data_IF_257558227031
#
_entry.id   IF_257558227031
#
_cell.length_a   1.000
_cell.length_b   1.000
_cell.length_c   1.000
_cell.angle_alpha   90.00
_cell.angle_beta   90.00
_cell.angle_gamma   90.00
#
_symmetry.space_group_name_H-M   'P 1'
#
loop_
_entity.id
_entity.type
_entity.pdbx_description
1 polymer ?
#
# COMPACT_ATOMS: atom_id res chain seq x y z
N UNK A 1 12.70 -84.95 5.07
CA UNK A 1 13.43 -84.51 5.71
C UNK A 1 14.58 -83.87 5.50
N UNK A 2 15.09 -82.46 5.43
CA UNK A 2 14.35 -81.34 5.72
C UNK A 2 15.43 -80.21 4.97
N UNK A 3 14.57 -79.27 4.14
CA UNK A 3 15.00 -78.19 4.03
C UNK A 3 15.24 -76.97 4.78
N UNK A 4 16.72 -76.50 4.77
CA UNK A 4 17.19 -75.33 5.38
C UNK A 4 15.98 -74.31 5.05
N UNK A 5 15.66 -73.87 6.41
CA UNK A 5 15.27 -72.20 6.42
C UNK A 5 16.27 -71.55 6.56
N UNK A 6 16.79 -70.49 5.98
CA UNK A 6 17.50 -69.12 5.90
C UNK A 6 16.50 -68.48 6.93
N UNK A 7 16.90 -67.88 8.05
CA UNK A 7 16.83 -66.95 9.46
C UNK A 7 16.97 -65.78 8.66
N UNK A 8 15.22 -64.61 8.14
CA UNK A 8 15.47 -63.59 7.52
C UNK A 8 15.98 -62.59 8.75
N UNK A 9 16.77 -62.19 8.87
CA UNK A 9 17.20 -60.61 9.51
C UNK A 9 16.17 -59.44 8.97
N UNK A 10 14.91 -59.94 10.01
CA UNK A 10 14.53 -58.64 10.04
C UNK A 10 14.76 -57.43 10.53
N UNK A 11 15.26 -56.46 9.91
CA UNK A 11 15.70 -55.27 10.01
C UNK A 11 14.41 -54.35 10.41
N UNK A 12 13.93 -54.31 11.33
CA UNK A 12 13.04 -53.45 12.24
C UNK A 12 13.30 -51.69 11.89
N UNK A 13 13.04 -51.61 11.02
CA UNK A 13 12.54 -49.95 10.45
C UNK A 13 12.31 -49.29 11.54
N UNK A 14 13.04 -48.37 12.24
CA UNK A 14 12.81 -47.17 12.84
C UNK A 14 12.34 -46.36 12.18
N UNK A 15 10.38 -46.31 11.84
CA UNK A 15 9.91 -45.63 11.79
C UNK A 15 10.25 -44.34 12.16
N UNK A 16 11.15 -43.55 12.02
CA UNK A 16 11.27 -41.59 12.50
C UNK A 16 9.98 -41.73 12.17
N UNK A 17 9.19 -41.22 13.29
CA UNK A 17 8.03 -40.41 13.57
C UNK A 17 8.04 -39.27 12.82
N UNK A 18 7.32 -39.03 11.48
CA UNK A 18 6.68 -37.78 11.27
C UNK A 18 7.14 -36.48 12.51
N UNK A 19 7.74 -35.55 12.47
CA UNK A 19 7.66 -34.83 13.38
C UNK A 19 5.94 -34.51 13.42
N UNK A 20 5.45 -34.34 14.84
CA UNK A 20 4.60 -34.38 15.15
C UNK A 20 3.84 -32.68 14.28
N UNK A 21 2.99 -32.43 13.27
CA UNK A 21 2.18 -31.53 12.93
C UNK A 21 2.79 -29.92 14.42
N UNK A 22 3.70 -28.95 13.70
CA UNK A 22 3.40 -27.84 15.11
C UNK A 22 1.76 -27.89 15.33
N UNK A 23 1.56 -27.18 16.90
CA UNK A 23 0.41 -26.16 16.80
C UNK A 23 0.18 -24.83 16.22
N UNK A 24 -0.39 -24.37 15.58
CA UNK A 24 0.11 -23.48 15.20
C UNK A 24 -0.36 -22.57 15.96
N UNK A 25 0.81 -20.89 15.94
CA UNK A 25 0.58 -19.90 16.96
C UNK A 25 -0.41 -19.09 16.61
N UNK A 26 -1.45 -19.08 18.06
CA UNK A 26 -2.81 -18.11 18.05
C UNK A 26 -2.03 -16.78 17.60
N UNK A 27 -2.53 -15.83 16.91
CA UNK A 27 -2.82 -14.34 16.26
C UNK A 27 -3.22 -13.49 17.96
N UNK A 28 -2.74 -12.48 18.36
CA UNK A 28 -3.31 -12.10 19.57
C UNK A 28 -2.79 -10.33 19.41
N UNK A 29 -3.54 -9.37 20.26
CA UNK A 29 -3.03 -8.56 20.15
C UNK A 29 -2.92 -7.27 19.02
N UNK A 30 -4.24 -7.53 18.08
CA UNK A 30 -3.92 -6.59 16.75
C UNK A 30 -3.84 -5.42 16.63
N UNK A 31 -2.62 -4.34 16.40
CA UNK A 31 -2.87 -2.92 17.26
C UNK A 31 -2.14 -2.34 15.56
N UNK A 32 -3.30 -0.86 15.51
CA UNK A 32 -2.48 0.03 14.38
C UNK A 32 -2.19 1.12 14.96
N UNK A 33 -1.24 1.97 14.08
CA UNK A 33 -1.08 3.37 14.54
C UNK A 33 -1.43 4.19 13.60
N UNK A 34 -2.09 5.30 13.94
CA UNK A 34 -2.31 6.64 13.04
C UNK A 34 -1.07 7.05 13.04
N UNK A 35 -0.21 6.69 12.31
CA UNK A 35 1.22 7.74 12.16
C UNK A 35 0.72 9.11 12.53
N UNK A 36 2.17 10.31 12.37
CA UNK A 36 1.93 11.49 13.36
C UNK A 36 2.29 12.00 11.64
N UNK A 37 1.36 12.85 11.12
CA UNK A 37 1.50 13.91 10.27
C UNK A 37 3.10 14.29 9.98
N UNK A 38 3.71 13.71 9.00
CA UNK A 38 5.21 13.47 8.21
C UNK A 38 5.09 12.77 6.95
N UNK A 39 4.48 13.54 5.98
CA UNK A 39 5.01 13.04 4.38
C UNK A 39 4.25 11.75 3.92
N UNK A 40 4.35 10.54 4.62
CA UNK A 40 3.99 9.05 4.18
C UNK A 40 2.96 8.64 4.69
N UNK A 41 1.64 8.28 4.29
CA UNK A 41 0.57 7.65 4.10
C UNK A 41 0.64 6.36 5.32
N UNK A 42 2.00 5.87 6.06
CA UNK A 42 2.07 4.75 6.40
C UNK A 42 1.42 4.91 8.19
N UNK A 43 0.55 3.14 8.17
CA UNK A 43 -0.03 2.98 9.24
C UNK A 43 1.04 1.81 9.48
N UNK A 44 1.33 1.24 10.77
CA UNK A 44 2.50 0.32 11.51
C UNK A 44 1.35 -0.23 11.70
N UNK A 45 0.95 -1.42 11.34
CA UNK A 45 0.07 -3.05 11.94
C UNK A 45 1.02 -3.54 12.63
N UNK A 46 0.87 -4.19 13.95
CA UNK A 46 1.70 -4.89 15.22
C UNK A 46 0.66 -5.63 15.64
N UNK A 47 1.47 -6.64 16.45
CA UNK A 47 0.80 -8.03 16.05
C UNK A 47 1.45 -8.90 17.70
N UNK A 48 0.75 -9.56 18.27
CA UNK A 48 1.62 -10.71 19.19
C UNK A 48 1.15 -11.95 18.80
N UNK A 49 1.81 -13.21 19.07
CA UNK A 49 1.23 -14.67 19.15
C UNK A 49 1.40 -15.26 20.07
N UNK A 50 0.83 -16.39 20.50
CA UNK A 50 0.49 -17.23 21.58
C UNK A 50 1.52 -18.76 21.07
N UNK A 51 2.40 -19.14 20.91
CA UNK A 51 2.44 -20.42 20.57
C UNK A 51 2.42 -21.84 21.49
N UNK A 52 1.40 -22.60 21.65
CA UNK A 52 1.20 -23.53 22.43
C UNK A 52 2.47 -24.23 22.73
N UNK A 53 3.35 -25.01 21.76
CA UNK A 53 4.58 -25.53 21.63
C UNK A 53 5.91 -24.72 20.90
N UNK A 54 5.82 -23.54 21.78
CA UNK A 54 7.04 -22.81 22.00
C UNK A 54 7.64 -22.66 20.53
N UNK A 55 6.91 -22.47 19.44
CA UNK A 55 7.31 -22.31 17.87
C UNK A 55 7.17 -21.11 17.69
N UNK A 56 7.88 -20.28 17.10
CA UNK A 56 7.68 -19.25 16.35
C UNK A 56 6.75 -18.96 15.11
N UNK A 57 6.11 -18.01 14.61
CA UNK A 57 5.69 -18.00 13.88
C UNK A 57 6.71 -17.91 12.09
N UNK A 58 6.12 -18.80 11.19
CA UNK A 58 6.80 -18.82 10.01
C UNK A 58 6.62 -17.82 9.02
N UNK A 59 5.20 -17.82 9.30
CA UNK A 59 4.41 -16.21 8.22
C UNK A 59 3.30 -15.96 8.93
N UNK A 60 2.64 -14.73 8.18
CA UNK A 60 2.07 -13.85 8.31
C UNK A 60 1.43 -13.24 6.72
N UNK A 61 0.05 -12.99 6.92
CA UNK A 61 -0.86 -12.02 6.67
C UNK A 61 -1.29 -10.98 6.90
N UNK A 62 -1.44 -9.35 6.69
CA UNK A 62 -2.12 -9.16 6.72
C UNK A 62 -3.55 -8.36 6.13
N UNK A 63 -4.09 -8.13 6.42
CA UNK A 63 -5.75 -7.44 5.53
C UNK A 63 -6.42 -6.23 6.25
N UNK A 64 -6.73 -5.33 5.35
CA UNK A 64 -7.49 -4.38 5.74
C UNK A 64 -8.58 -4.43 5.17
N UNK A 65 -9.70 -4.23 5.89
CA UNK A 65 -10.56 -4.27 6.32
C UNK A 65 -12.18 -3.73 6.63
N UNK A 66 -13.12 -3.38 6.09
CA UNK A 66 -14.01 -2.43 6.69
C UNK A 66 -14.49 -2.85 8.10
N UNK A 67 -15.11 -1.87 8.85
CA UNK A 67 -15.24 -2.58 9.99
C UNK A 67 -16.27 -3.82 10.12
N UNK A 68 -17.15 -4.42 9.52
CA UNK A 68 -17.61 -5.16 9.62
C UNK A 68 -17.14 -6.37 8.81
N UNK A 69 -16.13 -6.48 8.38
CA UNK A 69 -14.92 -7.67 7.86
C UNK A 69 -15.60 -8.24 6.60
N UNK A 70 -16.69 -7.17 5.85
CA UNK A 70 -17.33 -8.06 4.69
C UNK A 70 -16.71 -7.50 3.32
N UNK A 71 -15.68 -6.55 3.12
CA UNK A 71 -14.78 -6.51 2.02
C UNK A 71 -13.19 -5.98 2.77
N UNK A 72 -12.53 -6.59 2.25
CA UNK A 72 -11.07 -6.67 2.08
C UNK A 72 -10.50 -5.64 1.19
N UNK A 73 -9.75 -4.38 1.59
CA UNK A 73 -9.40 -3.26 0.96
C UNK A 73 -8.03 -3.43 0.36
N UNK A 74 -7.29 -4.60 1.11
CA UNK A 74 -5.63 -5.07 0.99
C UNK A 74 -5.04 -6.02 1.49
N UNK A 75 -4.57 -6.40 1.36
CA UNK A 75 -3.95 -7.39 1.42
C UNK A 75 -2.67 -7.96 1.48
N UNK A 76 -1.65 -8.15 2.56
CA UNK A 76 -0.19 -8.05 2.25
C UNK A 76 0.32 -9.75 0.98
N UNK A 77 -0.79 -10.49 0.94
CA UNK A 77 -0.33 -12.04 1.09
C UNK A 77 0.22 -12.67 1.97
N UNK A 78 0.86 -13.65 2.07
CA UNK A 78 1.34 -15.03 2.87
C UNK A 78 2.79 -13.94 2.74
N UNK A 79 3.49 -13.49 3.74
CA UNK A 79 5.11 -13.57 4.08
C UNK A 79 5.46 -14.12 4.85
N UNK A 80 6.42 -14.65 4.34
CA UNK A 80 7.52 -15.52 5.34
C UNK A 80 8.27 -14.86 5.94
N UNK A 81 8.19 -15.13 7.20
CA UNK A 81 8.93 -14.09 8.19
C UNK A 81 8.53 -14.18 9.40
N UNK A 82 9.47 -13.57 10.68
CA UNK A 82 9.43 -13.64 11.58
C UNK A 82 9.09 -12.10 12.44
N UNK A 83 8.61 -10.99 11.67
CA UNK A 83 8.17 -9.96 11.96
C UNK A 83 7.06 -10.16 12.73
N UNK A 84 6.73 -8.61 13.53
CA UNK A 84 5.64 -8.82 14.44
C UNK A 84 5.24 -7.45 14.59
N UNK A 85 5.57 -6.38 12.79
CA UNK A 85 5.08 -5.52 12.69
C UNK A 85 5.23 -5.29 10.78
N UNK A 86 3.85 -4.40 10.98
CA UNK A 86 4.06 -3.97 9.16
C UNK A 86 3.98 -2.64 9.08
N UNK A 87 4.74 -2.03 8.02
CA UNK A 87 4.19 -0.57 7.66
C UNK A 87 3.66 -0.56 6.52
N UNK A 88 2.38 -0.38 6.14
CA UNK A 88 1.33 -0.19 5.45
C UNK A 88 1.03 1.33 4.68
N UNK A 89 2.01 1.57 3.46
CA UNK A 89 1.23 2.60 2.70
C UNK A 89 0.12 2.57 2.36
N UNK A 90 -1.15 3.65 2.73
CA UNK A 90 -2.61 3.54 3.05
C UNK A 90 -2.75 3.98 1.31
N UNK A 91 -1.93 5.22 0.83
CA UNK A 91 -2.12 5.67 -0.38
C UNK A 91 -1.96 4.87 -1.50
N UNK A 92 -0.76 4.43 -1.01
CA UNK A 92 -0.73 3.73 -2.30
C UNK A 92 -1.27 1.95 -3.09
N UNK A 93 -1.70 1.97 -1.84
CA UNK A 93 -2.65 0.39 -1.60
C UNK A 93 -4.10 0.55 -1.78
N UNK A 94 -4.31 2.02 -2.06
CA UNK A 94 -5.90 2.64 -2.15
C UNK A 94 -6.73 2.02 -0.87
N UNK A 95 -6.22 2.23 0.29
CA UNK A 95 -6.81 1.88 1.21
C UNK A 95 -7.48 2.77 2.01
N UNK A 96 -8.93 2.91 1.62
CA UNK A 96 -9.98 4.06 2.21
C UNK A 96 -9.53 4.34 3.63
N UNK A 97 -9.65 5.84 3.35
CA UNK A 97 -9.20 6.82 5.04
C UNK A 97 -10.56 6.53 6.05
N UNK A 98 -11.42 5.69 5.23
CA UNK A 98 -12.64 5.31 6.45
C UNK A 98 -12.23 4.52 7.82
N UNK A 99 -13.33 3.90 8.61
CA UNK A 99 -12.94 3.13 9.34
C UNK A 99 -12.22 1.89 9.09
N UNK A 100 -11.54 1.11 9.19
CA UNK A 100 -10.80 0.20 8.81
C UNK A 100 -10.30 -0.83 10.09
N UNK A 101 -10.21 -2.19 9.81
CA UNK A 101 -9.85 -3.07 10.90
C UNK A 101 -8.56 -3.66 10.55
N UNK A 102 -7.89 -4.15 11.36
CA UNK A 102 -6.68 -5.00 10.77
C UNK A 102 -6.88 -6.23 11.05
N UNK A 103 -6.88 -7.09 9.87
CA UNK A 103 -6.83 -8.44 10.48
C UNK A 103 -5.50 -9.02 10.12
N UNK A 104 -5.01 -10.19 10.79
CA UNK A 104 -3.56 -10.97 10.79
C UNK A 104 -4.16 -11.45 11.65
N UNK A 105 -3.24 -12.75 10.51
CA UNK A 105 -3.33 -14.73 10.58
C UNK A 105 -1.96 -14.60 10.58
N UNK A 106 -1.52 -15.85 10.85
CA UNK A 106 -0.01 -16.63 11.63
C UNK A 106 -0.11 -17.43 10.85
N UNK A 107 0.93 -18.32 10.71
CA UNK A 107 1.32 -19.69 10.31
C UNK A 107 2.66 -20.21 10.95
N UNK A 108 2.51 -21.07 11.20
CA UNK A 108 4.12 -21.92 11.88
C UNK A 108 5.04 -22.00 9.90
N UNK A 109 6.10 -22.81 10.67
CA UNK A 109 7.23 -23.43 9.97
C UNK A 109 6.57 -24.30 8.26
N UNK A 110 5.73 -25.03 9.40
CA UNK A 110 4.67 -26.13 8.63
C UNK A 110 3.74 -25.96 7.76
N UNK A 111 3.37 -24.89 8.09
CA UNK A 111 2.33 -24.18 7.16
C UNK A 111 0.46 -24.19 7.83
N UNK A 112 0.83 -24.80 9.01
CA UNK A 112 -0.23 -25.07 10.06
C UNK A 112 -1.04 -23.31 10.46
N UNK A 113 -1.92 -23.22 9.85
CA UNK A 113 -2.69 -21.49 10.24
C UNK A 113 -3.26 -21.59 11.72
N UNK A 114 -3.02 -20.82 12.11
CA UNK A 114 -3.91 -20.69 13.65
C UNK A 114 -4.84 -19.80 13.48
N UNK A 115 -5.46 -20.08 14.47
CA UNK A 115 -6.68 -18.46 14.82
C UNK A 115 -6.56 -17.57 14.39
N UNK A 116 -7.04 -16.74 13.78
CA UNK A 116 -7.22 -15.05 13.10
C UNK A 116 -7.68 -14.03 14.13
N UNK A 117 -6.93 -13.35 14.25
CA UNK A 117 -7.16 -12.24 15.47
C UNK A 117 -7.37 -10.64 14.35
N UNK A 118 -8.35 -9.63 14.49
CA UNK A 118 -8.42 -7.95 14.32
C UNK A 118 -8.16 -7.49 15.22
N UNK A 119 -7.78 -6.37 14.99
CA UNK A 119 -7.55 -5.02 15.62
C UNK A 119 -8.77 -4.48 16.19
N UNK A 120 -9.01 -3.44 17.10
CA UNK A 120 -9.83 -2.73 17.53
C UNK A 120 -10.20 -1.62 15.75
N UNK A 121 -11.74 -0.93 15.18
CA UNK A 121 -11.72 -0.12 14.21
C UNK A 121 -10.68 1.16 14.43
N UNK A 122 -9.98 1.64 13.22
CA UNK A 122 -9.17 2.53 13.17
C UNK A 122 -10.12 3.37 12.55
N UNK A 123 -9.85 4.60 12.56
CA UNK A 123 -10.58 5.79 11.57
C UNK A 123 -9.19 6.66 11.57
N UNK A 124 -9.07 7.11 10.05
CA UNK A 124 -8.01 7.47 9.28
C UNK A 124 -8.99 9.14 9.12
N UNK A 125 -9.92 9.39 9.09
CA UNK A 125 -10.69 10.69 8.37
C UNK A 125 -9.81 11.78 8.70
N UNK A 126 -9.34 11.90 9.80
CA UNK A 126 -8.35 13.24 10.12
C UNK A 126 -7.19 13.27 9.33
N UNK A 127 -6.97 12.47 8.57
CA UNK A 127 -5.70 12.17 7.71
C UNK A 127 -6.11 13.14 6.44
N UNK A 128 -7.41 13.07 6.12
CA UNK A 128 -8.04 13.95 5.28
C UNK A 128 -8.38 13.51 3.79
N UNK A 129 -9.08 14.16 2.86
CA UNK A 129 -9.10 14.27 1.69
C UNK A 129 -8.77 15.39 0.79
N UNK A 130 -7.38 14.89 0.16
CA UNK A 130 -6.63 16.08 -0.95
C UNK A 130 -7.58 16.11 -1.87
N UNK A 131 -7.61 17.41 -2.36
CA UNK A 131 -8.38 18.21 -3.49
C UNK A 131 -6.66 18.81 -4.58
N UNK A 132 -6.65 18.81 -5.75
CA UNK A 132 -6.33 19.78 -6.05
C UNK A 132 -6.96 20.02 -7.94
N UNK A 133 -6.98 21.31 -8.10
CA UNK A 133 -7.11 21.97 -8.69
C UNK A 133 -6.57 22.60 -9.99
N UNK A 134 -5.96 22.59 -11.01
CA UNK A 134 -4.96 23.32 -12.34
C UNK A 134 -5.91 24.65 -12.46
N UNK A 135 -4.88 26.08 -12.02
CA UNK A 135 -6.30 26.83 -12.10
C UNK A 135 -5.45 27.53 -13.59
N UNK A 136 -4.71 27.95 -13.82
CA UNK A 136 -3.45 28.54 -15.11
C UNK A 136 -2.62 27.99 -15.60
N UNK A 137 -2.53 28.03 -16.64
CA UNK A 137 -1.52 27.15 -17.84
C UNK A 137 -0.76 28.39 -18.44
N UNK A 138 0.52 28.70 -18.84
CA UNK A 138 0.80 30.04 -19.25
C UNK A 138 0.87 30.92 -18.90
N UNK A 139 -0.38 30.82 -17.35
CA UNK A 139 -0.91 32.33 -17.00
C UNK A 139 -2.38 32.36 -17.64
N UNK A 140 -3.00 31.42 -18.51
CA UNK A 140 -4.09 31.78 -18.84
C UNK A 140 -5.31 30.48 -18.05
N UNK A 141 -6.26 31.18 -17.73
CA UNK A 141 -7.07 30.74 -16.76
C UNK A 141 -7.67 29.13 -17.33
N UNK A 142 -7.73 27.96 -16.36
CA UNK A 142 -8.18 26.93 -17.31
C UNK A 142 -9.75 26.84 -17.73
N UNK A 143 -10.26 26.48 -19.17
CA UNK A 143 -11.53 26.63 -19.43
C UNK A 143 -12.59 26.02 -18.73
N UNK A 144 -13.15 25.88 -18.98
CA UNK A 144 -14.67 24.42 -18.51
C UNK A 144 -14.74 23.45 -18.92
N UNK A 145 -14.18 23.42 -20.55
CA UNK A 145 -13.79 22.31 -21.13
C UNK A 145 -12.51 21.38 -21.19
N UNK A 146 -12.28 21.91 -20.47
CA UNK A 146 -10.43 21.34 -19.89
C UNK A 146 -9.75 21.51 -21.55
N UNK A 147 -9.45 22.50 -22.69
CA UNK A 147 -9.13 22.48 -23.77
C UNK A 147 -8.41 23.30 -24.10
N UNK A 148 -6.52 23.75 -23.74
CA UNK A 148 -6.17 24.63 -23.59
C UNK A 148 -5.16 24.53 -24.98
N UNK A 149 -4.88 25.64 -25.56
CA UNK A 149 -3.48 25.86 -26.72
C UNK A 149 -3.13 26.22 -25.75
N UNK A 150 -1.18 25.46 -26.12
CA UNK A 150 -0.09 25.74 -25.44
C UNK A 150 0.03 26.86 -26.71
N UNK A 151 0.96 28.29 -26.00
CA UNK A 151 1.57 28.85 -27.25
C UNK A 151 3.15 28.94 -27.14
N UNK A 152 4.10 28.30 -26.17
CA UNK A 152 5.48 28.08 -25.63
C UNK A 152 5.38 27.01 -25.69
N UNK A 153 6.63 27.02 -26.55
CA UNK A 153 7.13 25.53 -26.94
C UNK A 153 7.62 24.92 -25.80
N UNK A 154 8.56 25.27 -24.81
CA UNK A 154 9.12 25.47 -23.39
C UNK A 154 8.78 26.12 -22.05
N UNK A 155 9.20 25.42 -20.92
CA UNK A 155 9.23 25.99 -19.82
C UNK A 155 7.40 26.55 -19.63
N UNK A 156 6.58 25.80 -20.28
CA UNK A 156 5.27 25.93 -19.89
C UNK A 156 4.93 25.87 -17.99
N UNK A 157 4.80 26.96 -17.61
CA UNK A 157 4.30 27.28 -16.16
C UNK A 157 2.85 26.72 -15.91
N UNK A 158 2.90 25.75 -15.02
CA UNK A 158 1.33 25.61 -14.60
C UNK A 158 1.10 25.99 -13.31
N UNK A 159 -0.24 26.59 -13.12
CA UNK A 159 -0.59 27.30 -11.40
C UNK A 159 -1.58 26.32 -11.12
N UNK A 160 -2.02 25.88 -9.58
CA UNK A 160 -2.96 25.47 -9.01
C UNK A 160 -3.42 25.68 -7.68
N UNK A 161 -4.60 25.03 -7.21
CA UNK A 161 -5.20 25.33 -5.84
C UNK A 161 -5.04 23.82 -5.37
N UNK A 162 -4.45 24.07 -3.79
CA UNK A 162 -4.47 22.16 -2.75
C UNK A 162 -5.83 22.91 -2.08
N UNK A 163 -6.48 21.86 -1.81
CA UNK A 163 -7.94 22.21 -0.88
C UNK A 163 -7.64 20.60 0.14
N UNK A 164 -7.27 20.65 1.15
CA UNK A 164 -7.83 19.82 2.43
C UNK A 164 -8.19 19.79 4.03
N UNK A 165 -9.34 20.74 3.69
CA UNK A 165 -9.85 21.42 5.40
C UNK A 165 -8.74 21.72 5.76
N UNK A 166 -8.09 21.13 7.12
CA UNK A 166 -6.89 22.17 8.04
C UNK A 166 -5.57 21.41 7.47
N UNK A 167 -5.56 20.54 6.42
CA UNK A 167 -4.21 19.87 5.96
C UNK A 167 -3.60 20.64 4.90
N UNK A 168 -2.16 20.60 4.80
CA UNK A 168 -1.66 21.48 4.16
C UNK A 168 -0.62 20.38 3.01
N UNK A 169 -0.79 20.88 1.56
CA UNK A 169 0.41 20.70 0.68
C UNK A 169 1.69 20.09 1.01
N UNK A 170 1.83 18.97 1.32
CA UNK A 170 3.22 18.46 1.08
C UNK A 170 3.96 18.25 -0.01
N UNK A 171 3.68 17.10 -0.80
CA UNK A 171 4.32 17.24 -2.17
C UNK A 171 3.18 17.06 -3.30
N UNK A 172 3.85 17.25 -4.65
CA UNK A 172 3.52 17.62 -5.62
C UNK A 172 4.31 16.58 -6.79
N UNK A 173 3.60 16.18 -7.62
CA UNK A 173 3.64 15.99 -9.29
C UNK A 173 3.09 15.82 -10.23
N UNK A 174 3.89 16.71 -10.95
CA UNK A 174 3.26 16.71 -12.86
C UNK A 174 4.07 15.62 -13.42
N UNK A 175 2.66 15.43 -14.75
CA UNK A 175 2.90 14.56 -15.63
C UNK A 175 2.64 15.33 -16.52
N UNK A 176 2.95 14.67 -17.92
CA UNK A 176 2.85 15.32 -19.37
C UNK A 176 2.25 13.66 -20.12
N UNK A 177 1.82 13.54 -20.63
CA UNK A 177 1.36 12.21 -21.27
C UNK A 177 0.53 12.53 -22.39
N UNK A 178 0.23 11.15 -22.94
CA UNK A 178 -0.61 11.48 -24.15
C UNK A 178 -2.21 11.46 -23.49
N UNK A 179 -2.69 12.33 -24.44
CA UNK A 179 -4.48 12.15 -23.57
C UNK A 179 -5.27 10.54 -23.78
N UNK A 180 -4.55 9.61 -24.89
CA UNK A 180 -5.23 8.63 -24.68
C UNK A 180 -4.21 7.38 -24.16
N UNK A 181 -2.72 7.60 -23.28
CA UNK A 181 -2.31 6.76 -23.08
C UNK A 181 -2.46 6.58 -21.85
N UNK A 182 -2.65 5.38 -21.35
CA UNK A 182 -2.42 4.86 -19.47
C UNK A 182 -1.13 5.24 -19.40
N UNK A 183 0.02 5.11 -20.30
CA UNK A 183 1.22 4.75 -20.02
C UNK A 183 2.50 5.38 -20.39
N UNK A 184 2.02 5.95 -21.93
CA UNK A 184 3.28 7.28 -22.00
C UNK A 184 3.31 8.65 -21.73
N UNK A 185 4.37 8.44 -21.08
CA UNK A 185 5.00 9.72 -20.24
C UNK A 185 5.52 10.00 -20.44
N UNK A 186 5.29 11.48 -21.40
CA UNK A 186 6.88 12.03 -21.90
C UNK A 186 7.60 13.04 -20.75
N UNK A 187 6.87 13.65 -19.49
CA UNK A 187 7.45 14.11 -18.70
C UNK A 187 6.78 13.60 -17.50
N UNK A 188 7.56 13.63 -16.50
CA UNK A 188 7.39 12.90 -14.63
C UNK A 188 8.42 13.69 -14.06
N UNK A 189 7.80 14.77 -13.58
CA UNK A 189 8.49 15.54 -11.93
C UNK A 189 9.21 14.44 -11.55
N UNK A 190 8.40 13.22 -11.09
CA UNK A 190 8.25 12.64 -9.34
C UNK A 190 8.00 13.10 -8.53
N UNK A 191 7.78 12.38 -7.35
CA UNK A 191 7.18 13.21 -6.33
C UNK A 191 8.21 14.57 -5.81
N UNK A 192 7.75 15.81 -6.07
CA UNK A 192 8.51 16.52 -5.32
C UNK A 192 7.79 17.35 -3.96
N UNK A 193 9.24 17.63 -2.80
CA UNK A 193 8.33 17.80 -1.46
C UNK A 193 8.30 19.40 -2.03
N UNK A 194 7.46 20.11 -1.41
CA UNK A 194 6.78 21.63 -0.73
C UNK A 194 5.47 21.52 -1.03
N UNK A 195 5.35 23.11 -0.36
CA UNK A 195 3.69 23.37 -0.44
C UNK A 195 3.91 24.26 -1.53
N UNK A 196 5.05 24.13 -2.63
CA UNK A 196 4.37 25.41 -4.36
C UNK A 196 3.13 25.26 -4.53
N UNK A 197 2.84 26.14 -5.65
CA UNK A 197 1.37 25.94 -5.80
C UNK A 197 1.72 26.07 -7.33
N UNK A 198 2.96 26.24 -7.84
CA UNK A 198 3.07 26.66 -9.73
C UNK A 198 4.32 25.65 -9.62
N UNK A 199 5.17 25.32 -11.11
CA UNK A 199 5.46 24.45 -11.93
C UNK A 199 5.79 24.64 -13.17
N UNK A 200 7.14 24.81 -13.35
CA UNK A 200 7.70 25.12 -14.75
C UNK A 200 8.01 23.60 -15.22
N UNK A 201 6.94 23.23 -16.34
CA UNK A 201 7.15 22.13 -17.01
C UNK A 201 8.50 22.47 -17.79
N UNK A 202 9.91 21.54 -17.70
CA UNK A 202 10.89 21.36 -18.41
C UNK A 202 10.49 20.58 -19.69
N UNK A 203 9.63 20.32 -20.49
CA UNK A 203 9.18 19.25 -21.40
C UNK A 203 9.07 20.61 -22.84
N UNK A 204 9.51 19.81 -24.01
CA UNK A 204 9.39 20.45 -25.21
C UNK A 204 7.95 19.97 -25.84
N UNK A 205 6.91 20.72 -26.16
CA UNK A 205 5.79 20.60 -26.63
C UNK A 205 5.51 20.49 -27.92
N UNK A 206 5.69 19.64 -29.18
CA UNK A 206 5.71 19.37 -30.23
C UNK A 206 3.87 20.33 -30.99
N UNK A 207 4.27 21.21 -31.65
CA UNK A 207 3.28 22.10 -32.59
C UNK A 207 2.66 21.15 -33.20
N UNK A 208 0.80 21.15 -33.17
CA UNK A 208 0.04 19.88 -33.74
C UNK A 208 -0.61 19.06 -32.95
N UNK A 209 0.46 18.93 -31.76
CA UNK A 209 0.26 17.53 -30.70
C UNK A 209 -0.76 18.11 -29.83
N UNK A 210 -1.56 16.96 -29.41
CA UNK A 210 -2.21 16.89 -28.05
C UNK A 210 -1.73 16.39 -26.84
N UNK A 211 -1.94 16.99 -25.84
CA UNK A 211 -1.23 16.05 -24.15
C UNK A 211 -2.34 16.48 -23.45
N UNK A 212 -1.90 15.33 -22.45
CA UNK A 212 -2.71 15.64 -20.89
C UNK A 212 -1.33 15.88 -20.08
N UNK A 213 -1.88 17.12 -19.38
CA UNK A 213 -1.14 17.16 -17.78
C UNK A 213 -1.81 16.43 -16.87
N UNK A 214 -1.46 16.26 -16.35
CA UNK A 214 -2.11 15.52 -14.60
C UNK A 214 -1.07 15.86 -13.53
N UNK A 215 -1.94 16.31 -12.96
CA UNK A 215 -1.39 17.24 -11.42
C UNK A 215 -1.88 16.20 -9.95
N UNK A 216 -0.91 15.78 -9.13
CA UNK A 216 -1.18 15.33 -8.12
C UNK A 216 -0.61 15.81 -7.02
N UNK A 217 -1.00 16.20 -6.09
CA UNK A 217 -0.90 16.51 -4.58
C UNK A 217 -0.45 15.75 -3.47
N UNK A 218 0.02 15.82 -3.11
CA UNK A 218 -0.37 15.12 -1.56
C UNK A 218 0.04 15.68 -0.02
N UNK A 219 -1.07 15.83 0.91
CA UNK A 219 -0.78 15.88 1.77
C UNK A 219 0.08 15.77 3.25
N UNK A 220 0.28 16.70 4.44
CA UNK A 220 1.39 16.42 5.18
C UNK A 220 0.72 14.82 6.04
N UNK A 221 0.22 14.22 5.14
CA UNK A 221 -0.41 12.87 6.15
C UNK A 221 -0.01 11.79 5.04
N UNK A 222 0.56 12.42 3.42
CA UNK A 222 1.32 11.92 2.30
C UNK A 222 -0.06 11.10 1.82
N UNK A 223 -1.88 11.22 2.07
CA UNK A 223 -2.76 11.07 0.90
C UNK A 223 -2.52 11.86 0.07
N UNK A 224 -2.90 10.98 -1.26
CA UNK A 224 -2.78 11.85 -2.83
C UNK A 224 -3.94 12.28 -2.88
N UNK A 225 -4.23 13.26 -3.95
CA UNK A 225 -5.61 14.16 -4.22
C UNK A 225 -5.79 13.34 -5.30
N UNK A 226 -7.71 13.10 -5.12
CA UNK A 226 -8.35 12.55 -6.04
C UNK A 226 -8.66 13.27 -7.52
#
# INVERSE_FOLDING_TARGET
MTALALSALGRKAVAGSAPAPGTAPTTTGVTATNAPANVDALSTVSWSFNSPDGKNQGAYRVQAQNSAQSVTHWDSGWRTGLDLSLAVDMDENAIPAAVTKWKVSTRDSSGVHAPEASSADVDYTAWGTPTVTITTLEGVAKPADDQMTITQATDVTLDWSFSDGSNTQAQYRVRVVDPDATEFVHFDSGWTTGSGTSFDIPFTFMSGQNYSIRLQAKNNYGLRSS
#
